data_IF_717456867221
#
_entry.id   IF_717456867221
#
_cell.length_a   1.000
_cell.length_b   1.000
_cell.length_c   1.000
_cell.angle_alpha   90.00
_cell.angle_beta   90.00
_cell.angle_gamma   90.00
#
_symmetry.space_group_name_H-M   'P 1'
#
loop_
_entity.id
_entity.type
_entity.pdbx_description
1 polymer ?
#
# COMPACT_ATOMS: atom_id res chain seq x y z
N UNK A 1 33.02 20.24 43.79
CA UNK A 1 32.94 19.13 42.01
C UNK A 1 32.90 18.22 42.51
N UNK A 2 31.54 17.73 41.59
CA UNK A 2 30.95 17.67 41.06
C UNK A 2 29.38 17.06 40.77
N UNK A 3 28.33 17.61 39.84
CA UNK A 3 26.93 17.99 39.46
C UNK A 3 26.55 16.45 39.73
N UNK A 4 25.29 16.65 40.43
CA UNK A 4 24.05 15.02 39.64
C UNK A 4 23.96 15.07 38.27
N UNK A 5 24.56 13.45 37.62
CA UNK A 5 24.21 13.57 36.17
C UNK A 5 22.58 13.85 35.89
N UNK A 6 22.53 14.23 34.69
CA UNK A 6 21.21 14.51 34.13
C UNK A 6 20.91 12.90 33.18
N UNK A 7 19.74 12.87 33.34
CA UNK A 7 18.78 11.62 32.25
C UNK A 7 18.97 11.66 30.91
N UNK A 8 20.13 11.33 30.31
CA UNK A 8 20.24 11.12 29.10
C UNK A 8 19.02 10.44 28.38
N UNK A 9 18.16 11.98 27.71
CA UNK A 9 16.64 12.07 26.94
C UNK A 9 17.28 11.66 25.74
N UNK A 10 16.84 10.10 24.91
CA UNK A 10 17.30 9.92 23.81
C UNK A 10 15.82 10.20 23.17
N UNK A 11 16.00 10.91 21.69
CA UNK A 11 14.96 11.50 20.61
C UNK A 11 13.67 10.53 20.45
N UNK A 12 12.70 10.79 20.49
CA UNK A 12 11.47 10.02 20.33
C UNK A 12 12.11 9.71 19.04
N UNK A 13 12.00 8.58 18.39
CA UNK A 13 12.00 8.43 16.96
C UNK A 13 11.15 8.69 15.98
N UNK A 14 11.67 9.68 15.13
CA UNK A 14 10.47 10.81 14.47
C UNK A 14 9.23 10.11 13.42
N UNK A 15 8.18 10.19 13.59
CA UNK A 15 7.19 9.07 12.95
C UNK A 15 7.05 9.29 11.59
N UNK A 16 8.33 9.07 10.69
CA UNK A 16 8.30 8.99 9.51
C UNK A 16 8.59 7.06 9.25
N UNK A 17 8.41 6.47 9.90
CA UNK A 17 8.18 5.02 9.25
C UNK A 17 7.10 4.51 8.34
N UNK A 18 5.93 5.07 9.04
CA UNK A 18 4.78 4.64 8.72
C UNK A 18 4.21 4.60 7.61
N UNK A 19 4.00 6.03 7.06
CA UNK A 19 3.99 6.33 5.53
C UNK A 19 4.96 5.38 4.62
N UNK A 20 5.93 5.95 4.91
CA UNK A 20 7.04 4.98 3.35
C UNK A 20 6.86 3.27 3.76
N UNK A 21 6.62 2.53 4.63
CA UNK A 21 6.37 1.03 5.13
C UNK A 21 4.99 1.34 4.21
N UNK A 22 3.85 2.24 4.10
CA UNK A 22 2.83 1.52 3.29
C UNK A 22 3.04 1.61 1.76
N UNK A 23 3.63 2.84 1.27
CA UNK A 23 3.88 2.92 -0.05
C UNK A 23 4.81 1.75 -0.57
N UNK A 24 5.66 0.92 0.43
CA UNK A 24 6.28 -0.32 0.31
C UNK A 24 5.54 -1.09 -0.11
N UNK A 25 4.44 -1.44 0.42
CA UNK A 25 3.46 -2.61 0.44
C UNK A 25 2.34 -2.43 -0.71
N UNK A 26 2.26 -1.26 -1.13
CA UNK A 26 1.00 -0.78 -2.08
C UNK A 26 1.86 -1.57 -3.29
N UNK A 27 0.53 -1.55 -4.18
CA UNK A 27 0.79 -1.51 -5.91
C UNK A 27 -0.30 -0.94 -6.53
N UNK A 28 -0.15 -0.11 -7.82
CA UNK A 28 -1.09 0.62 -8.33
C UNK A 28 -1.60 -0.13 -9.31
N UNK A 29 -2.56 -0.80 -9.92
CA UNK A 29 -3.26 -1.64 -11.07
C UNK A 29 -4.03 -0.74 -12.12
N UNK A 30 -3.75 -0.36 -13.12
CA UNK A 30 -3.97 0.79 -13.78
C UNK A 30 -4.74 -0.66 -15.11
N UNK A 31 -5.99 -0.28 -15.59
CA UNK A 31 -6.64 -0.86 -16.45
C UNK A 31 -7.46 -1.77 -15.88
N UNK A 32 -8.42 -1.48 -15.07
CA UNK A 32 -9.33 -2.84 -14.46
C UNK A 32 -10.70 -2.05 -15.28
N UNK A 33 -11.19 -3.52 -15.48
CA UNK A 33 -12.19 -3.42 -16.32
C UNK A 33 -14.02 -2.76 -15.73
N UNK A 34 -14.61 -2.13 -16.15
CA UNK A 34 -15.73 -1.66 -15.69
C UNK A 34 -16.68 -3.12 -14.40
N UNK A 35 -17.00 -1.80 -13.74
CA UNK A 35 -18.02 -3.14 -12.80
C UNK A 35 -16.83 -4.10 -12.01
N UNK A 36 -15.59 -3.93 -12.06
CA UNK A 36 -14.10 -4.41 -11.21
C UNK A 36 -14.43 -4.03 -9.68
N UNK A 37 -15.24 -5.36 -8.85
CA UNK A 37 -15.18 -4.85 -7.41
C UNK A 37 -13.75 -4.82 -6.42
N UNK A 38 -13.61 -4.42 -5.37
CA UNK A 38 -12.57 -4.93 -4.65
C UNK A 38 -12.29 -6.27 -4.40
N UNK A 39 -13.22 -6.97 -3.75
CA UNK A 39 -13.55 -8.07 -3.30
C UNK A 39 -12.93 -9.57 -4.99
N UNK A 40 -13.55 -8.57 -6.39
CA UNK A 40 -12.78 -9.71 -7.15
C UNK A 40 -11.39 -9.49 -6.94
N UNK A 41 -10.58 -8.58 -7.18
CA UNK A 41 -9.56 -7.79 -7.31
C UNK A 41 -8.66 -8.56 -5.77
N UNK A 42 -9.07 -8.30 -4.93
CA UNK A 42 -8.70 -9.00 -3.71
C UNK A 42 -8.66 -10.90 -4.37
N UNK A 43 -9.29 -11.78 -4.60
CA UNK A 43 -9.96 -12.99 -4.63
C UNK A 43 -9.08 -13.20 -5.33
N UNK A 44 -8.73 -13.04 -6.75
CA UNK A 44 -7.96 -12.95 -8.23
C UNK A 44 -6.47 -12.93 -7.58
N UNK A 45 -6.13 -11.82 -6.83
CA UNK A 45 -4.85 -12.07 -6.67
C UNK A 45 -4.19 -12.70 -5.62
N UNK A 46 -4.91 -12.69 -4.33
CA UNK A 46 -4.80 -13.33 -3.52
C UNK A 46 -4.67 -15.28 -3.94
N UNK A 47 -5.23 -15.34 -5.07
CA UNK A 47 -5.44 -16.96 -5.45
C UNK A 47 -4.34 -17.03 -6.22
N UNK A 48 -4.23 -15.97 -6.99
CA UNK A 48 -2.75 -16.04 -8.25
C UNK A 48 -1.81 -16.27 -7.59
N UNK A 49 -1.45 -15.19 -6.07
CA UNK A 49 -0.02 -15.44 -5.26
C UNK A 49 -0.06 -16.93 -4.57
N UNK A 50 -1.14 -17.46 -4.42
CA UNK A 50 -0.82 -19.11 -3.49
C UNK A 50 -0.91 -19.79 -4.64
N UNK A 51 -1.58 -19.88 -6.20
CA UNK A 51 -1.08 -20.96 -6.77
C UNK A 51 0.18 -20.74 -7.25
N UNK A 52 0.57 -19.53 -7.77
CA UNK A 52 2.34 -19.60 -7.63
C UNK A 52 3.46 -19.79 -6.55
N UNK A 53 3.20 -19.84 -5.72
CA UNK A 53 4.11 -19.74 -4.71
C UNK A 53 4.83 -18.36 -4.14
N UNK A 54 3.84 -17.59 -4.35
CA UNK A 54 4.48 -16.33 -4.19
C UNK A 54 4.17 -15.82 -2.34
N UNK A 55 2.95 -16.53 -1.85
CA UNK A 55 3.17 -16.04 -0.50
C UNK A 55 4.09 -16.65 0.44
N UNK A 56 4.44 -15.40 1.29
CA UNK A 56 5.79 -15.52 2.29
C UNK A 56 5.53 -16.27 3.53
N UNK A 57 4.04 -16.49 3.80
CA UNK A 57 3.38 -17.05 5.18
C UNK A 57 1.79 -17.53 4.47
N UNK A 58 1.27 -17.74 5.92
CA UNK A 58 -0.06 -18.94 5.95
C UNK A 58 -1.28 -17.57 5.68
N UNK A 59 -2.21 -17.58 5.25
CA UNK A 59 -3.22 -16.81 4.75
C UNK A 59 -3.12 -15.76 3.67
N UNK A 60 -3.99 -14.88 3.49
CA UNK A 60 -4.21 -13.87 2.38
C UNK A 60 -2.96 -12.98 2.42
N UNK A 61 -2.29 -12.86 1.39
CA UNK A 61 -1.39 -12.02 1.27
C UNK A 61 -1.79 -10.03 1.03
N UNK A 62 -3.09 -10.29 0.72
CA UNK A 62 -3.94 -8.80 0.12
C UNK A 62 -4.52 -8.60 1.79
N UNK A 63 -4.33 -7.63 2.24
CA UNK A 63 -5.10 -7.11 3.25
C UNK A 63 -5.99 -5.89 2.87
N UNK A 64 -5.43 -5.34 1.95
CA UNK A 64 -6.96 -4.28 1.52
C UNK A 64 -6.91 -3.80 0.13
N UNK A 65 -7.58 -3.46 -0.69
CA UNK A 65 -8.45 -3.13 -1.91
C UNK A 65 -8.92 -1.65 -1.53
N UNK A 66 -8.59 -0.79 -2.90
CA UNK A 66 -9.18 0.76 -2.57
C UNK A 66 -9.32 1.17 -4.70
N UNK A 67 -10.32 0.63 -5.24
CA UNK A 67 -10.80 1.48 -6.34
C UNK A 67 -11.60 2.23 -6.51
N UNK A 68 -10.96 2.50 -7.92
CA UNK A 68 -11.21 3.86 -8.32
C UNK A 68 -11.75 3.71 -9.83
N UNK A 69 -12.86 3.53 -9.78
CA UNK A 69 -14.13 2.89 -11.01
C UNK A 69 -13.68 4.22 -12.13
N UNK A 70 -13.98 5.45 -11.75
CA UNK A 70 -14.31 6.35 -12.70
C UNK A 70 -13.08 6.74 -13.56
N UNK A 71 -11.54 6.39 -12.41
CA UNK A 71 -10.29 6.33 -13.45
C UNK A 71 -9.86 5.06 -13.91
N UNK A 72 -10.78 3.88 -13.73
CA UNK A 72 -10.18 2.66 -13.95
C UNK A 72 -9.27 2.31 -13.67
N UNK A 73 -8.60 1.96 -12.23
CA UNK A 73 -7.65 2.05 -11.14
C UNK A 73 -8.16 1.01 -9.98
N UNK A 74 -7.15 0.40 -9.43
CA UNK A 74 -7.38 -0.01 -8.08
C UNK A 74 -5.64 0.08 -7.55
N UNK A 75 -5.71 -0.05 -6.33
CA UNK A 75 -4.59 0.11 -5.02
C UNK A 75 -4.66 -0.84 -4.49
N UNK A 76 -3.47 -2.06 -4.48
CA UNK A 76 -3.81 -3.16 -3.58
C UNK A 76 -2.79 -2.96 -2.23
N UNK A 77 -2.71 -2.98 -1.44
CA UNK A 77 -2.50 -3.11 -0.25
C UNK A 77 -1.96 -4.38 0.39
N UNK A 78 -0.69 -4.76 0.57
CA UNK A 78 -0.25 -6.24 1.09
C UNK A 78 0.06 -5.82 2.16
N UNK A 79 0.23 -7.78 3.17
CA UNK A 79 0.90 -7.44 4.68
C UNK A 79 2.51 -7.28 4.18
N UNK A 80 3.13 -7.35 3.45
CA UNK A 80 4.22 -7.37 3.23
C UNK A 80 5.06 -7.07 2.67
N UNK A 81 6.43 -6.22 2.09
CA UNK A 81 6.93 -5.33 1.00
C UNK A 81 7.57 -6.77 -0.03
N UNK A 82 7.77 -7.50 0.51
CA UNK A 82 8.35 -8.99 -0.05
C UNK A 82 7.18 -9.36 -1.13
N UNK A 83 6.01 -9.70 -0.43
CA UNK A 83 4.74 -10.25 -1.12
C UNK A 83 4.41 -8.86 -2.16
N UNK A 84 4.52 -7.67 -2.35
CA UNK A 84 4.60 -6.90 -3.05
C UNK A 84 5.03 -6.89 -4.16
N UNK A 85 6.40 -7.29 -3.96
CA UNK A 85 7.38 -7.13 -4.97
C UNK A 85 7.25 -8.59 -5.87
N UNK A 86 7.01 -9.57 -5.23
CA UNK A 86 6.34 -11.00 -5.98
C UNK A 86 5.31 -10.30 -6.74
N UNK A 87 3.96 -9.94 -6.62
CA UNK A 87 2.98 -9.46 -7.18
C UNK A 87 3.13 -8.85 -8.44
N UNK A 88 3.83 -7.87 -8.35
CA UNK A 88 4.86 -7.56 -9.21
C UNK A 88 4.93 -8.40 -11.07
N UNK A 89 5.15 -9.63 -10.80
CA UNK A 89 5.13 -10.63 -11.67
C UNK A 89 4.30 -10.54 -12.63
N UNK A 90 2.91 -10.30 -11.72
CA UNK A 90 1.72 -10.33 -12.80
C UNK A 90 1.02 -9.61 -13.77
N UNK A 91 2.26 -8.33 -13.26
CA UNK A 91 1.69 -7.64 -14.91
C UNK A 91 1.73 -8.20 -16.07
N UNK A 92 0.33 -7.67 -16.64
CA UNK A 92 -0.38 -7.59 -18.00
C UNK A 92 -1.21 -9.12 -17.48
N UNK A 93 -1.35 -9.51 -16.23
CA UNK A 93 -2.77 -10.65 -15.79
C UNK A 93 -4.13 -9.82 -16.72
N UNK A 94 -4.58 -10.95 -17.06
CA UNK A 94 -5.90 -10.81 -17.84
C UNK A 94 -6.83 -10.60 -16.57
N UNK A 95 -7.98 -10.26 -16.42
CA UNK A 95 -8.96 -9.81 -15.67
C UNK A 95 -10.31 -9.64 -17.02
N UNK A 96 -10.81 -11.15 -17.12
CA UNK A 96 -12.25 -10.34 -18.22
C UNK A 96 -12.09 -9.98 -19.42
N UNK A 97 -10.90 -10.29 -19.50
CA UNK A 97 -10.20 -9.80 -21.45
C UNK A 97 -9.43 -9.15 -21.46
N UNK A 98 -9.42 -7.88 -20.25
CA UNK A 98 -8.53 -6.72 -20.21
C UNK A 98 -7.10 -7.16 -19.49
N UNK A 99 -6.04 -6.83 -20.04
CA UNK A 99 -4.57 -6.45 -19.24
C UNK A 99 -4.58 -5.85 -18.26
N UNK A 100 -4.30 -6.23 -16.86
CA UNK A 100 -4.00 -4.84 -16.34
C UNK A 100 -2.55 -4.95 -15.89
N UNK A 101 -2.05 -3.38 -15.83
CA UNK A 101 -0.98 -2.95 -15.49
C UNK A 101 -0.94 -2.63 -14.02
N UNK A 102 0.60 -3.25 -13.70
CA UNK A 102 0.54 -3.40 -12.38
C UNK A 102 2.30 -2.28 -11.90
N UNK A 103 2.19 -1.59 -11.24
CA UNK A 103 3.11 -0.52 -10.85
C UNK A 103 3.49 0.08 -10.00
N UNK A 104 4.57 0.28 -9.09
CA UNK A 104 4.64 0.38 -8.05
C UNK A 104 3.94 2.16 -7.94
N UNK A 105 3.46 2.30 -6.66
CA UNK A 105 2.69 3.77 -6.65
C UNK A 105 4.41 4.79 -6.91
N UNK A 106 3.79 5.70 -7.98
CA UNK A 106 4.77 6.95 -7.60
C UNK A 106 4.16 7.93 -6.03
N UNK A 107 4.49 7.69 -4.92
CA UNK A 107 4.39 8.61 -4.33
C UNK A 107 3.14 9.55 -4.10
N UNK A 108 1.89 8.97 -4.15
CA UNK A 108 0.54 9.32 -3.78
C UNK A 108 0.50 10.19 -2.55
N UNK A 109 1.54 10.33 -1.72
CA UNK A 109 1.37 11.74 -0.28
C UNK A 109 2.22 12.33 -1.16
N UNK A 110 2.30 13.56 -1.40
CA UNK A 110 1.76 14.69 -0.14
C UNK A 110 0.45 15.48 -0.02
N UNK A 111 -0.72 14.92 -0.56
CA UNK A 111 -1.78 15.67 -0.74
C UNK A 111 -3.16 15.40 0.35
N UNK A 112 -2.43 14.88 1.34
CA UNK A 112 -3.71 14.92 2.22
C UNK A 112 -3.10 15.63 3.81
N UNK A 113 -2.23 16.81 2.97
CA UNK A 113 -2.06 18.20 3.71
C UNK A 113 -3.28 18.90 3.69
N UNK A 114 -4.39 18.51 3.97
CA UNK A 114 -5.39 19.62 5.04
C UNK A 114 -4.69 20.51 5.65
N UNK A 115 -4.36 22.05 5.76
CA UNK A 115 -3.93 22.30 6.55
C UNK A 115 -4.91 22.26 8.13
N UNK A 116 -3.90 21.80 8.91
CA UNK A 116 -4.79 21.96 10.17
C UNK A 116 -5.58 23.12 10.33
N UNK A 117 -6.81 23.28 10.49
CA UNK A 117 -7.60 24.06 10.97
C UNK A 117 -7.48 24.74 12.57
N UNK A 118 -6.39 24.79 13.41
CA UNK A 118 -6.11 24.86 14.08
C UNK A 118 -5.52 26.44 14.19
N UNK A 119 -6.12 27.38 14.80
CA UNK A 119 -5.85 28.89 15.38
C UNK A 119 -6.57 29.54 14.74
N UNK A 120 -7.89 29.32 15.05
CA UNK A 120 -9.31 30.83 15.68
C UNK A 120 -8.96 31.84 16.65
N UNK A 121 -8.42 32.62 16.95
CA UNK A 121 -8.36 33.61 18.12
C UNK A 121 -6.68 33.74 18.72
N UNK A 122 -6.41 34.77 18.82
CA UNK A 122 -4.94 35.30 19.00
C UNK A 122 -4.97 37.11 18.69
#
# INVERSE_FOLDING_TARGET
MDAPGCPSMMPALTQSGSTMSRQARRIYVGGIPFKTTEDELMETFNYQMKVNGYNQAEGNPIIAVQVNIEKNYAFLEFRSAEETTAALAFDGITLRGQCLKLRRPRDYLQNTGLPEIEGILG
#
